data_IF_695233346500
#
_entry.id   IF_695233346500
#
_cell.length_a   1.000
_cell.length_b   1.000
_cell.length_c   1.000
_cell.angle_alpha   90.00
_cell.angle_beta   90.00
_cell.angle_gamma   90.00
#
_symmetry.space_group_name_H-M   'P 1'
#
loop_
_entity.id
_entity.type
_entity.pdbx_description
1 polymer ?
#
# COMPACT_ATOMS: atom_id res chain seq x y z
N UNK A 1 39.48 53.63 4.36
CA UNK A 1 39.48 52.50 3.79
C UNK A 1 40.64 51.69 5.26
N UNK A 2 40.26 51.16 5.83
CA UNK A 2 40.79 50.02 6.90
C UNK A 2 40.11 48.81 7.07
N UNK A 3 40.27 47.76 5.96
CA UNK A 3 39.80 46.43 5.93
C UNK A 3 40.28 45.30 6.81
N UNK A 4 39.65 45.39 8.26
CA UNK A 4 39.28 44.38 9.05
C UNK A 4 39.88 43.18 8.60
N UNK A 5 40.77 42.12 8.29
CA UNK A 5 40.82 40.74 7.95
C UNK A 5 40.35 39.83 9.04
N UNK A 6 38.86 39.06 8.39
CA UNK A 6 38.07 38.25 9.49
C UNK A 6 39.37 37.13 8.88
N UNK A 7 39.68 37.02 10.76
CA UNK A 7 40.66 35.47 11.40
C UNK A 7 39.59 34.62 10.71
N UNK A 8 40.56 33.54 10.26
CA UNK A 8 39.94 31.64 10.33
C UNK A 8 39.58 30.90 11.50
N UNK A 9 38.21 30.24 11.55
CA UNK A 9 38.40 29.61 12.65
C UNK A 9 39.18 28.60 13.25
N UNK A 10 39.43 28.37 14.22
CA UNK A 10 40.27 27.44 14.83
C UNK A 10 39.18 26.23 14.85
N UNK A 11 40.07 24.97 13.58
CA UNK A 11 39.52 23.90 13.85
C UNK A 11 40.00 23.16 15.40
N UNK A 12 39.07 22.40 15.73
CA UNK A 12 39.22 21.38 16.58
C UNK A 12 40.10 20.50 16.81
N UNK A 13 40.74 20.05 18.33
CA UNK A 13 42.38 19.39 17.90
C UNK A 13 41.26 17.70 17.36
N UNK A 14 40.23 17.51 17.40
CA UNK A 14 39.69 16.21 17.39
C UNK A 14 39.47 16.16 15.34
N UNK A 15 39.35 17.60 15.05
CA UNK A 15 39.06 17.60 13.47
C UNK A 15 40.99 17.27 12.87
N UNK A 16 41.99 17.52 13.39
CA UNK A 16 42.88 17.35 12.81
C UNK A 16 43.38 15.79 13.08
N UNK A 17 42.87 15.14 13.91
CA UNK A 17 43.52 13.74 13.95
C UNK A 17 42.64 13.14 13.36
N UNK A 18 41.34 13.33 12.89
CA UNK A 18 40.54 12.52 11.78
C UNK A 18 41.10 12.45 10.51
N UNK A 19 41.20 13.81 10.36
CA UNK A 19 41.79 14.09 8.72
C UNK A 19 42.82 12.97 8.46
N UNK A 20 43.79 12.25 9.10
CA UNK A 20 44.76 11.46 9.16
C UNK A 20 44.17 9.93 8.66
N UNK A 21 43.10 10.22 9.36
CA UNK A 21 42.67 8.45 8.37
C UNK A 21 41.64 8.18 7.61
N UNK A 22 41.50 8.76 7.14
CA UNK A 22 41.01 8.82 5.75
C UNK A 22 39.59 8.29 4.97
N UNK A 23 39.02 8.39 6.30
CA UNK A 23 37.28 8.67 6.23
C UNK A 23 36.66 9.07 6.98
N UNK A 24 36.00 10.45 7.01
CA UNK A 24 34.87 10.81 8.01
C UNK A 24 33.44 11.32 7.96
N UNK A 25 33.00 9.76 7.95
CA UNK A 25 31.01 10.11 8.08
C UNK A 25 30.71 11.22 8.93
N UNK A 26 31.03 12.41 8.39
CA UNK A 26 30.46 13.67 8.78
C UNK A 26 29.25 13.58 9.41
N UNK A 27 29.09 13.83 10.63
CA UNK A 27 27.38 13.36 11.42
C UNK A 27 26.82 14.51 10.85
N UNK A 28 25.78 14.77 10.43
CA UNK A 28 24.50 15.67 9.46
C UNK A 28 23.94 16.28 11.18
N UNK A 29 24.25 17.56 11.82
CA UNK A 29 23.09 18.17 12.33
C UNK A 29 21.58 17.88 11.98
N UNK A 30 21.03 16.96 13.06
CA UNK A 30 19.14 17.33 13.00
C UNK A 30 18.54 18.52 12.94
N UNK A 31 19.33 19.18 13.67
CA UNK A 31 18.22 20.76 13.33
C UNK A 31 19.01 21.55 12.19
N UNK A 32 19.85 21.70 12.27
CA UNK A 32 20.24 22.55 10.92
C UNK A 32 20.73 21.76 9.20
N UNK A 33 20.74 20.28 9.52
CA UNK A 33 21.22 19.71 8.39
C UNK A 33 22.60 19.97 7.50
N UNK A 34 23.38 20.37 8.83
CA UNK A 34 24.78 20.35 7.67
C UNK A 34 25.48 19.79 8.72
N UNK A 35 26.78 19.44 8.37
CA UNK A 35 28.10 18.69 8.55
C UNK A 35 28.92 19.26 8.70
N UNK A 36 29.60 19.47 9.65
CA UNK A 36 29.70 18.73 11.05
C UNK A 36 28.57 18.73 11.79
N UNK A 37 28.29 17.83 13.02
CA UNK A 37 26.97 18.07 13.70
C UNK A 37 27.67 18.96 14.95
N UNK A 38 26.49 19.63 14.91
CA UNK A 38 26.91 21.14 15.71
C UNK A 38 26.66 20.52 16.98
N UNK A 39 27.40 21.16 17.66
CA UNK A 39 27.61 21.35 19.53
C UNK A 39 26.62 21.80 20.07
N UNK A 40 26.20 21.00 21.68
CA UNK A 40 24.81 21.41 22.35
C UNK A 40 25.39 22.36 23.55
N UNK A 41 25.09 23.66 22.99
CA UNK A 41 25.94 24.31 23.97
C UNK A 41 24.47 25.13 24.93
N UNK A 42 23.54 25.48 23.44
CA UNK A 42 22.52 26.28 24.38
C UNK A 42 21.06 25.90 23.17
N UNK A 43 20.14 26.32 24.07
CA UNK A 43 18.66 26.30 23.01
C UNK A 43 18.58 27.76 22.57
N UNK A 44 18.62 27.93 21.04
CA UNK A 44 17.92 29.49 20.61
C UNK A 44 16.96 28.79 19.48
N UNK A 45 15.53 29.70 20.06
CA UNK A 45 14.00 29.29 19.37
C UNK A 45 14.35 30.34 18.46
N UNK A 46 13.77 30.29 17.45
CA UNK A 46 13.91 30.99 15.65
C UNK A 46 12.46 31.43 15.76
N UNK A 47 12.32 32.49 15.42
CA UNK A 47 11.36 33.41 15.47
C UNK A 47 10.26 32.84 14.34
N UNK A 48 10.80 32.71 13.11
CA UNK A 48 10.85 32.57 11.78
C UNK A 48 10.04 31.52 11.87
N UNK A 49 10.98 30.39 11.97
CA UNK A 49 9.95 28.68 11.62
C UNK A 49 9.66 28.23 13.26
N UNK A 50 10.05 28.82 14.42
CA UNK A 50 9.55 28.22 15.37
C UNK A 50 10.11 27.37 15.81
N UNK A 51 11.14 26.75 14.96
CA UNK A 51 11.98 25.26 15.56
C UNK A 51 13.31 25.68 16.65
N UNK A 52 13.39 25.23 17.52
CA UNK A 52 15.12 25.32 18.52
C UNK A 52 16.37 24.58 17.74
N UNK A 53 17.38 25.37 18.16
CA UNK A 53 18.58 24.78 17.34
C UNK A 53 19.81 24.85 18.28
N UNK A 54 20.57 24.18 18.52
CA UNK A 54 21.22 23.99 19.60
C UNK A 54 22.78 24.73 20.08
N UNK A 55 22.86 25.71 18.91
CA UNK A 55 24.11 26.78 19.35
C UNK A 55 23.86 27.52 18.64
N UNK A 56 24.52 28.56 18.49
CA UNK A 56 24.62 29.99 18.00
C UNK A 56 25.07 29.55 16.13
N UNK A 57 25.98 28.64 16.36
CA UNK A 57 26.68 27.97 14.83
C UNK A 57 25.19 26.97 14.00
N UNK A 58 24.65 26.42 15.48
CA UNK A 58 23.51 25.73 14.50
C UNK A 58 22.37 26.72 13.84
N UNK A 59 22.06 27.80 14.76
CA UNK A 59 21.07 29.02 14.26
C UNK A 59 21.64 29.83 13.06
N UNK A 60 22.57 30.22 13.06
CA UNK A 60 23.52 30.70 11.87
C UNK A 60 23.18 29.77 10.62
N UNK A 61 23.63 28.58 10.69
CA UNK A 61 23.18 27.57 9.77
C UNK A 61 22.00 27.12 9.10
N UNK A 62 21.21 27.18 10.05
CA UNK A 62 19.59 26.95 9.50
C UNK A 62 19.11 27.82 8.61
N UNK A 63 19.45 28.97 8.61
CA UNK A 63 19.50 30.32 7.67
C UNK A 63 20.04 30.10 6.44
N UNK A 64 20.97 29.51 6.41
CA UNK A 64 21.56 30.02 4.98
C UNK A 64 21.08 29.04 3.81
N UNK A 65 20.42 29.23 3.13
CA UNK A 65 20.76 28.97 1.48
C UNK A 65 21.66 27.69 1.24
N UNK A 66 21.27 26.33 1.09
CA UNK A 66 22.18 25.42 0.77
C UNK A 66 21.48 23.71 -0.31
N UNK A 67 21.68 24.00 -1.22
CA UNK A 67 21.48 22.95 -2.36
C UNK A 67 20.65 23.06 -3.74
N UNK A 68 20.17 22.46 -4.25
CA UNK A 68 20.10 22.43 -5.75
C UNK A 68 18.81 23.71 -6.01
N UNK A 69 18.13 24.07 -4.37
CA UNK A 69 16.77 24.52 -4.37
C UNK A 69 16.38 25.62 -3.93
N UNK A 70 17.86 26.54 -3.51
CA UNK A 70 18.34 27.89 -3.01
C UNK A 70 16.82 28.25 -1.80
N UNK A 71 16.56 27.52 -0.94
CA UNK A 71 15.93 27.34 -0.03
C UNK A 71 16.74 26.76 1.41
N UNK A 72 16.75 28.00 2.49
CA UNK A 72 17.20 27.62 4.09
C UNK A 72 16.39 26.67 4.45
N UNK A 73 16.87 25.95 5.35
CA UNK A 73 16.15 25.09 6.15
C UNK A 73 15.13 25.65 7.22
N UNK A 74 15.13 26.96 7.14
CA UNK A 74 14.14 27.48 7.84
C UNK A 74 12.91 27.98 7.23
N UNK A 75 13.26 28.04 5.70
CA UNK A 75 11.71 28.11 5.15
C UNK A 75 11.52 26.89 4.53
N UNK A 76 11.93 25.68 4.75
CA UNK A 76 12.13 24.23 4.33
C UNK A 76 10.85 23.25 5.66
N UNK A 77 11.24 23.64 6.75
CA UNK A 77 10.47 23.24 7.75
C UNK A 77 10.12 24.02 9.13
N UNK A 78 8.88 24.37 9.67
CA UNK A 78 8.47 25.17 10.86
C UNK A 78 7.58 23.95 11.48
N UNK A 79 7.38 24.95 12.50
CA UNK A 79 6.57 24.14 13.75
C UNK A 79 5.41 24.78 13.68
N UNK A 80 4.07 23.33 13.52
CA UNK A 80 2.85 24.15 13.61
C UNK A 80 2.60 24.65 15.05
N UNK A 81 1.65 25.80 15.16
CA UNK A 81 1.08 26.60 16.34
C UNK A 81 0.08 26.19 17.19
N UNK A 82 -0.05 24.75 16.78
CA UNK A 82 -1.47 24.44 17.50
C UNK A 82 -1.13 22.77 17.88
N UNK A 83 -0.38 22.12 17.21
CA UNK A 83 0.15 20.64 17.50
C UNK A 83 1.35 20.80 17.51
N UNK A 84 2.19 21.76 17.79
CA UNK A 84 3.57 21.80 17.74
C UNK A 84 4.57 20.76 17.26
N UNK A 85 4.03 20.04 15.84
CA UNK A 85 4.91 19.60 15.04
C UNK A 85 5.31 20.15 14.29
N UNK A 86 6.65 19.33 13.62
CA UNK A 86 7.67 20.14 12.70
C UNK A 86 6.95 19.91 11.07
N UNK A 87 6.76 20.68 10.94
CA UNK A 87 5.87 20.27 9.14
C UNK A 87 6.97 21.18 8.31
N UNK A 88 6.74 20.12 6.53
CA UNK A 88 7.52 20.72 5.70
C UNK A 88 6.72 21.90 4.91
N UNK A 89 7.14 22.95 4.26
CA UNK A 89 6.36 23.94 3.84
C UNK A 89 5.98 23.83 2.12
N UNK A 90 5.11 24.15 1.86
CA UNK A 90 4.81 23.47 0.64
C UNK A 90 3.51 22.74 0.80
N UNK A 91 3.68 22.00 1.91
CA UNK A 91 2.76 20.93 2.34
C UNK A 91 1.53 21.09 2.98
N UNK A 92 0.38 20.52 2.72
CA UNK A 92 -1.24 21.28 3.30
C UNK A 92 -1.25 20.03 4.76
N UNK A 93 -0.70 20.87 5.70
CA UNK A 93 -0.70 20.47 6.96
C UNK A 93 -1.97 20.68 7.51
N UNK A 94 -2.82 19.65 8.24
CA UNK A 94 -4.51 19.89 9.17
C UNK A 94 -3.95 19.39 10.59
N UNK A 95 -3.47 20.38 11.70
CA UNK A 95 -3.50 20.04 13.08
C UNK A 95 -4.73 18.74 13.48
N UNK A 96 -4.81 18.04 14.04
CA UNK A 96 -5.29 16.82 14.78
C UNK A 96 -6.30 16.27 13.87
N UNK A 97 -5.84 16.01 12.86
CA UNK A 97 -5.88 14.83 11.56
C UNK A 97 -5.20 13.59 11.81
N UNK A 98 -5.89 12.35 12.02
CA UNK A 98 -5.00 11.04 11.44
C UNK A 98 -5.14 10.44 9.97
N UNK A 99 -4.62 9.32 9.63
CA UNK A 99 -4.73 9.22 8.15
C UNK A 99 -5.01 7.85 8.89
N UNK A 100 -6.32 7.38 8.04
CA UNK A 100 -6.72 6.68 8.32
C UNK A 100 -6.81 5.02 7.27
N UNK A 101 -6.18 4.41 7.65
CA UNK A 101 -6.26 3.03 6.83
C UNK A 101 -6.96 2.59 6.16
N UNK A 102 -8.43 2.90 6.81
CA UNK A 102 -9.65 1.83 6.03
C UNK A 102 -10.31 2.50 5.00
N UNK A 103 -10.28 3.92 5.37
CA UNK A 103 -10.71 4.87 3.98
C UNK A 103 -9.61 6.17 2.84
N UNK A 104 -8.35 5.29 3.49
CA UNK A 104 -7.16 6.04 2.72
C UNK A 104 -7.69 7.38 2.81
N UNK A 105 -7.81 8.19 3.84
CA UNK A 105 -7.55 9.57 3.90
C UNK A 105 -7.47 10.08 5.32
N UNK A 106 -6.93 11.55 5.35
CA UNK A 106 -6.58 11.90 6.62
C UNK A 106 -8.43 12.33 7.04
N UNK A 107 -8.19 12.08 8.16
CA UNK A 107 -9.56 12.23 8.80
C UNK A 107 -9.05 12.84 10.44
N UNK A 108 -10.31 13.23 11.29
CA UNK A 108 -10.17 14.10 12.56
C UNK A 108 -9.91 12.44 13.58
N UNK A 109 -8.94 12.40 14.62
CA UNK A 109 -8.92 11.60 15.69
C UNK A 109 -9.97 11.20 15.62
N UNK A 110 -10.91 11.49 15.54
CA UNK A 110 -12.16 10.67 16.26
C UNK A 110 -13.63 10.18 15.02
N UNK A 111 -12.87 10.23 14.28
CA UNK A 111 -13.41 9.76 12.88
C UNK A 111 -13.99 8.48 12.57
N UNK A 112 -15.45 7.81 12.32
CA UNK A 112 -16.19 6.74 12.23
C UNK A 112 -16.03 6.60 10.48
N UNK A 113 -15.34 5.56 10.46
CA UNK A 113 -15.17 5.07 9.20
C UNK A 113 -16.33 4.51 8.56
N UNK A 114 -17.27 4.82 7.77
CA UNK A 114 -18.43 4.07 6.55
C UNK A 114 -17.97 4.02 5.46
N UNK A 115 -18.72 2.65 5.23
CA UNK A 115 -18.42 1.82 3.72
C UNK A 115 -18.97 3.26 2.18
N UNK A 116 -17.99 3.54 1.88
CA UNK A 116 -17.93 4.51 0.89
C UNK A 116 -18.92 3.96 -0.27
N UNK A 117 -19.65 4.75 -0.90
CA UNK A 117 -20.23 5.10 -2.02
C UNK A 117 -19.78 4.81 -3.07
N UNK A 118 -19.92 4.13 -4.27
CA UNK A 118 -18.99 3.59 -5.35
C UNK A 118 -20.08 4.98 -6.23
N UNK A 119 -19.00 6.02 -6.75
CA UNK A 119 -19.40 6.99 -7.81
C UNK A 119 -18.99 6.53 -9.36
N UNK A 120 -18.24 5.44 -9.31
CA UNK A 120 -17.11 5.20 -10.82
C UNK A 120 -18.55 4.59 -11.95
N UNK A 121 -18.19 4.98 -13.27
CA UNK A 121 -18.36 4.59 -14.03
C UNK A 121 -17.80 3.53 -14.86
N UNK A 122 -18.80 2.04 -15.14
CA UNK A 122 -18.45 1.34 -16.24
C UNK A 122 -17.38 1.46 -17.17
N UNK A 123 -15.57 1.19 -17.50
CA UNK A 123 -14.88 1.40 -18.34
C UNK A 123 -15.38 0.85 -19.74
N UNK A 124 -16.72 1.22 -20.93
CA UNK A 124 -16.90 0.44 -21.71
C UNK A 124 -16.41 0.68 -23.47
N UNK A 125 -14.74 1.05 -23.16
CA UNK A 125 -14.27 1.50 -24.52
C UNK A 125 -13.55 0.94 -24.15
N UNK A 126 -12.87 0.06 -25.07
CA UNK A 126 -11.62 0.18 -25.56
C UNK A 126 -11.19 -1.63 -24.91
N UNK A 127 -11.85 -2.52 -25.19
CA UNK A 127 -11.45 -3.43 -24.60
C UNK A 127 -11.82 -5.13 -25.50
N UNK A 128 -11.75 -5.79 -25.05
CA UNK A 128 -11.07 -7.07 -25.83
C UNK A 128 -11.72 -8.32 -24.73
N UNK A 129 -12.81 -9.52 -25.43
CA UNK A 129 -13.10 -10.32 -24.44
C UNK A 129 -13.06 -11.55 -25.24
N UNK A 130 -12.27 -12.39 -24.72
CA UNK A 130 -12.06 -13.59 -25.52
C UNK A 130 -12.49 -14.87 -24.62
N UNK A 131 -13.56 -15.44 -25.27
CA UNK A 131 -14.19 -16.88 -24.74
C UNK A 131 -13.43 -17.96 -25.05
N UNK A 132 -13.22 -18.94 -24.92
CA UNK A 132 -12.40 -20.11 -25.26
C UNK A 132 -12.60 -21.44 -24.40
N UNK A 133 -12.49 -22.62 -24.88
CA UNK A 133 -13.09 -23.64 -24.33
C UNK A 133 -11.95 -24.75 -25.21
N UNK A 134 -11.36 -25.25 -24.16
CA UNK A 134 -10.29 -26.54 -24.77
C UNK A 134 -10.82 -28.20 -24.53
N UNK A 135 -10.38 -28.43 -25.34
CA UNK A 135 -10.48 -30.35 -25.31
C UNK A 135 -9.39 -30.63 -25.24
N UNK A 136 -8.90 -32.37 -24.42
CA UNK A 136 -7.80 -32.77 -24.18
C UNK A 136 -8.28 -34.13 -24.34
N UNK A 137 -6.79 -35.01 -25.04
CA UNK A 137 -7.13 -36.18 -24.90
C UNK A 137 -6.18 -36.40 -23.64
N UNK A 138 -6.33 -37.75 -23.07
CA UNK A 138 -5.54 -38.75 -22.20
C UNK A 138 -4.45 -40.14 -22.52
N UNK A 139 -4.14 -39.77 -24.16
CA UNK A 139 -3.34 -40.69 -24.80
C UNK A 139 -2.01 -41.25 -24.28
N UNK A 140 -1.63 -40.77 -23.11
CA UNK A 140 -0.17 -40.43 -22.64
C UNK A 140 -0.58 -40.82 -21.35
N UNK A 141 0.19 -42.18 -20.99
CA UNK A 141 0.40 -42.67 -20.05
C UNK A 141 1.72 -42.18 -19.25
N UNK A 142 1.86 -41.77 -17.87
CA UNK A 142 2.75 -41.48 -16.76
C UNK A 142 3.47 -42.51 -16.07
N UNK A 143 4.53 -42.68 -15.85
CA UNK A 143 4.86 -43.87 -15.05
C UNK A 143 4.51 -44.26 -13.65
N UNK A 144 3.68 -43.56 -13.45
CA UNK A 144 2.72 -43.79 -11.91
C UNK A 144 1.01 -43.83 -11.60
N UNK A 145 0.83 -44.69 -12.91
CA UNK A 145 -0.92 -44.93 -13.63
C UNK A 145 -1.52 -43.74 -13.78
N UNK A 146 -1.13 -42.81 -14.50
CA UNK A 146 -1.90 -41.25 -13.89
C UNK A 146 -1.84 -41.04 -15.27
N UNK A 147 -2.63 -41.16 -16.56
CA UNK A 147 -2.95 -40.49 -17.37
C UNK A 147 -2.79 -38.66 -17.51
N UNK A 148 -1.91 -38.42 -18.58
CA UNK A 148 -1.55 -37.11 -18.82
C UNK A 148 -2.60 -36.67 -19.77
N UNK A 149 -3.43 -35.74 -19.39
CA UNK A 149 -4.19 -34.74 -20.41
C UNK A 149 -3.55 -33.92 -21.14
N UNK A 150 -3.81 -33.93 -22.34
CA UNK A 150 -2.97 -33.30 -23.76
C UNK A 150 -3.77 -32.49 -24.14
N UNK A 151 -3.80 -31.24 -24.57
CA UNK A 151 -5.08 -30.37 -25.01
C UNK A 151 -4.73 -30.76 -26.79
N UNK A 152 -5.91 -31.10 -27.03
CA UNK A 152 -6.11 -31.43 -28.78
C UNK A 152 -6.93 -30.47 -29.82
N UNK A 153 -7.64 -30.02 -28.81
CA UNK A 153 -8.86 -28.46 -29.52
C UNK A 153 -8.84 -27.53 -28.70
N UNK A 154 -8.43 -26.17 -29.34
CA UNK A 154 -8.50 -25.10 -28.86
C UNK A 154 -9.98 -24.30 -29.25
N UNK A 155 -11.27 -24.04 -29.18
CA UNK A 155 -11.80 -22.58 -29.88
C UNK A 155 -12.01 -22.00 -29.30
N UNK A 156 -11.87 -20.87 -29.82
CA UNK A 156 -12.31 -19.41 -28.89
C UNK A 156 -13.59 -18.06 -30.16
N UNK A 157 -13.74 -17.16 -29.44
CA UNK A 157 -14.76 -16.15 -29.68
C UNK A 157 -14.16 -15.18 -29.17
N UNK A 158 -13.76 -14.44 -29.65
CA UNK A 158 -13.59 -12.73 -29.49
C UNK A 158 -14.45 -11.59 -29.63
N UNK A 159 -14.81 -11.01 -28.91
CA UNK A 159 -15.57 -9.69 -28.97
C UNK A 159 -15.52 -8.45 -28.80
N UNK A 160 -14.90 -7.18 -29.21
CA UNK A 160 -14.52 -5.55 -28.83
C UNK A 160 -16.11 -5.06 -28.83
N UNK A 161 -15.31 -3.87 -28.34
CA UNK A 161 -16.17 -2.41 -28.07
C UNK A 161 -17.33 -2.55 -29.18
N UNK A 162 -16.77 -2.53 -30.45
CA UNK A 162 -17.26 -2.46 -31.93
C UNK A 162 -17.96 -3.46 -32.00
N UNK A 163 -18.33 -4.75 -31.89
CA UNK A 163 -18.71 -5.82 -32.35
C UNK A 163 -19.24 -6.88 -31.25
N UNK A 164 -19.65 -5.96 -30.39
CA UNK A 164 -20.18 -6.83 -28.94
C UNK A 164 -22.02 -6.99 -28.92
N UNK A 165 -22.24 -6.11 -29.94
CA UNK A 165 -23.79 -6.35 -29.98
C UNK A 165 -24.12 -7.49 -31.40
N UNK A 166 -23.03 -7.56 -31.95
CA UNK A 166 -22.74 -8.34 -33.57
C UNK A 166 -23.54 -9.56 -33.09
N UNK A 167 -24.57 -10.46 -34.34
CA UNK A 167 -24.89 -11.71 -33.96
C UNK A 167 -23.68 -12.22 -34.52
N UNK A 168 -23.66 -13.63 -33.74
CA UNK A 168 -22.78 -14.50 -33.87
C UNK A 168 -22.09 -15.74 -35.27
N UNK A 169 -23.31 -15.12 -35.82
CA UNK A 169 -23.34 -15.45 -37.65
C UNK A 169 -21.83 -14.60 -38.08
N UNK A 170 -21.93 -13.44 -37.57
CA UNK A 170 -21.08 -12.35 -38.12
C UNK A 170 -19.50 -12.64 -37.82
N UNK A 171 -18.76 -13.55 -38.50
CA UNK A 171 -17.55 -13.76 -38.13
C UNK A 171 -16.46 -12.83 -38.11
N UNK A 172 -16.50 -11.89 -38.94
CA UNK A 172 -15.53 -10.82 -38.96
C UNK A 172 -15.48 -9.89 -38.30
N UNK A 173 -14.99 -9.11 -37.88
CA UNK A 173 -14.95 -7.34 -37.11
C UNK A 173 -13.31 -6.63 -37.96
N UNK A 174 -13.94 -5.47 -38.07
CA UNK A 174 -12.63 -4.67 -38.42
C UNK A 174 -11.61 -4.16 -37.25
N UNK A 175 -12.15 -4.32 -36.21
CA UNK A 175 -11.11 -4.11 -35.08
C UNK A 175 -10.34 -5.26 -34.06
N UNK A 176 -11.51 -6.72 -34.13
CA UNK A 176 -10.80 -7.68 -33.53
C UNK A 176 -10.29 -8.72 -34.32
N UNK A 177 -10.71 -8.46 -35.25
CA UNK A 177 -10.66 -9.30 -36.92
C UNK A 177 -11.37 -10.72 -36.72
N UNK A 178 -10.96 -11.49 -36.92
CA UNK A 178 -11.63 -12.83 -37.25
C UNK A 178 -12.34 -13.44 -35.51
N UNK A 179 -13.65 -13.65 -35.63
CA UNK A 179 -14.13 -13.79 -34.25
C UNK A 179 -14.09 -15.07 -33.83
N UNK A 180 -14.59 -16.17 -34.34
CA UNK A 180 -14.69 -17.51 -33.94
C UNK A 180 -13.37 -18.31 -34.55
N UNK A 181 -12.65 -19.09 -33.86
CA UNK A 181 -11.31 -19.67 -34.56
C UNK A 181 -11.42 -20.44 -33.75
N UNK A 182 -11.09 -21.94 -34.77
CA UNK A 182 -10.31 -23.47 -34.22
C UNK A 182 -9.42 -23.85 -34.22
N UNK A 183 -8.49 -24.18 -33.25
CA UNK A 183 -7.24 -24.54 -33.73
C UNK A 183 -7.31 -25.70 -33.19
N UNK A 184 -6.80 -27.08 -34.21
CA UNK A 184 -6.50 -28.45 -34.41
C UNK A 184 -5.12 -29.12 -34.11
N UNK A 185 -4.26 -27.99 -34.25
CA UNK A 185 -2.42 -28.37 -34.94
C UNK A 185 -1.88 -28.86 -33.37
N UNK A 186 -0.60 -29.27 -33.33
CA UNK A 186 0.45 -29.14 -32.60
C UNK A 186 0.62 -28.16 -32.27
N UNK A 187 0.77 -27.87 -30.85
CA UNK A 187 1.32 -26.59 -29.69
C UNK A 187 -0.11 -25.67 -29.82
N UNK A 188 -1.28 -26.23 -29.87
CA UNK A 188 -2.40 -25.61 -29.61
C UNK A 188 -1.88 -24.78 -28.13
N UNK A 189 -1.49 -24.58 -27.59
CA UNK A 189 -1.55 -23.31 -26.06
C UNK A 189 -0.52 -22.07 -26.14
N UNK A 190 0.48 -22.84 -27.04
CA UNK A 190 0.96 -21.66 -27.27
C UNK A 190 0.81 -20.79 -28.76
N UNK A 191 0.04 -21.34 -29.35
CA UNK A 191 -0.89 -20.86 -30.59
C UNK A 191 -1.57 -19.48 -30.12
N UNK A 192 -2.51 -19.98 -29.31
CA UNK A 192 -3.66 -19.42 -28.66
C UNK A 192 -3.20 -18.17 -27.62
N UNK A 193 -2.13 -18.36 -26.52
CA UNK A 193 -1.16 -17.64 -26.05
C UNK A 193 -0.44 -16.86 -27.09
N UNK A 194 0.32 -17.19 -27.83
CA UNK A 194 0.49 -16.18 -28.55
C UNK A 194 0.00 -14.82 -29.44
N UNK A 195 -1.73 -15.63 -30.15
CA UNK A 195 -2.69 -14.71 -30.11
C UNK A 195 -3.14 -13.43 -29.26
N UNK A 196 -2.96 -13.93 -27.79
CA UNK A 196 -3.50 -12.81 -27.14
C UNK A 196 -2.16 -12.16 -26.59
N UNK A 197 -1.69 -12.45 -26.74
CA UNK A 197 0.17 -11.56 -26.83
C UNK A 197 0.00 -10.46 -27.86
N UNK A 198 -0.30 -10.73 -29.15
CA UNK A 198 -0.21 -10.04 -30.23
C UNK A 198 -1.25 -9.04 -30.21
N UNK A 199 -2.43 -9.61 -29.80
CA UNK A 199 -3.78 -9.03 -29.89
C UNK A 199 -4.08 -8.01 -28.95
N UNK A 200 -3.32 -8.27 -27.95
CA UNK A 200 -3.22 -7.25 -26.51
C UNK A 200 -2.70 -5.88 -26.84
N UNK A 201 -2.11 -5.85 -27.78
CA UNK A 201 -1.24 -4.62 -28.02
C UNK A 201 -2.34 -3.77 -28.76
N UNK A 202 -3.62 -4.07 -29.11
CA UNK A 202 -4.45 -3.28 -29.62
C UNK A 202 -5.71 -2.96 -28.82
N UNK A 203 -5.85 -3.44 -28.05
CA UNK A 203 -6.42 -3.26 -26.62
C UNK A 203 -6.22 -2.95 -25.39
N UNK A 204 -6.83 -2.39 -24.54
CA UNK A 204 -6.53 -1.81 -23.11
C UNK A 204 -6.36 -2.13 -21.75
N UNK A 205 -7.80 -3.08 -22.59
CA UNK A 205 -8.47 -4.14 -21.66
C UNK A 205 -8.92 -5.27 -22.15
N UNK A 206 -7.98 -6.57 -22.14
CA UNK A 206 -8.27 -7.88 -22.60
C UNK A 206 -8.56 -8.55 -21.59
N UNK A 207 -9.40 -8.89 -21.82
CA UNK A 207 -10.33 -10.20 -20.39
C UNK A 207 -10.77 -11.59 -21.34
N UNK A 208 -10.55 -12.77 -20.51
CA UNK A 208 -10.23 -14.26 -21.73
C UNK A 208 -10.87 -14.67 -20.27
N UNK A 209 -12.24 -15.62 -20.87
CA UNK A 209 -13.14 -16.17 -19.98
C UNK A 209 -12.96 -17.93 -20.56
N UNK A 210 -12.77 -18.49 -19.70
CA UNK A 210 -12.49 -20.31 -19.84
C UNK A 210 -13.97 -20.88 -19.40
N UNK A 211 -14.43 -21.69 -19.89
CA UNK A 211 -15.61 -22.42 -19.23
C UNK A 211 -15.32 -23.39 -18.01
N UNK A 212 -14.09 -23.86 -17.73
CA UNK A 212 -13.49 -24.72 -16.46
C UNK A 212 -12.09 -24.14 -16.28
N UNK A 213 -11.95 -22.88 -16.44
CA UNK A 213 -10.52 -22.04 -16.08
C UNK A 213 -9.97 -22.73 -15.09
N UNK A 214 -11.16 -23.06 -13.79
CA UNK A 214 -10.43 -22.88 -11.86
C UNK A 214 -9.77 -24.37 -12.14
N UNK A 215 -10.19 -25.39 -12.72
CA UNK A 215 -9.55 -27.10 -12.29
C UNK A 215 -8.44 -27.08 -13.32
N UNK A 216 -9.09 -26.51 -14.41
CA UNK A 216 -8.37 -27.49 -16.00
C UNK A 216 -7.53 -26.28 -16.78
N UNK A 217 -8.55 -25.55 -17.65
CA UNK A 217 -8.11 -24.61 -18.60
C UNK A 217 -6.75 -23.90 -18.53
N UNK A 218 -6.63 -22.88 -17.46
CA UNK A 218 -6.06 -21.90 -16.37
C UNK A 218 -4.95 -22.40 -16.63
N UNK A 219 -4.48 -24.24 -15.91
CA UNK A 219 -3.70 -24.84 -15.68
C UNK A 219 -2.64 -24.99 -16.89
N UNK A 220 -3.23 -25.12 -18.15
CA UNK A 220 -2.07 -25.22 -19.11
C UNK A 220 -1.73 -24.13 -19.48
N UNK A 221 -2.51 -22.66 -19.40
CA UNK A 221 -1.79 -21.67 -19.77
C UNK A 221 -0.99 -20.99 -18.44
N UNK A 222 -1.49 -21.42 -17.34
CA UNK A 222 -0.30 -20.64 -16.17
C UNK A 222 1.09 -22.03 -16.22
N UNK A 223 0.58 -23.38 -16.71
CA UNK A 223 2.57 -23.76 -16.86
C UNK A 223 3.20 -23.49 -18.09
N UNK A 224 2.30 -23.27 -19.12
CA UNK A 224 3.25 -22.35 -20.65
C UNK A 224 3.79 -20.86 -20.26
N UNK A 225 2.72 -20.45 -19.02
CA UNK A 225 3.54 -19.33 -18.72
C UNK A 225 4.77 -19.71 -17.98
N UNK A 226 4.44 -20.16 -16.98
CA UNK A 226 5.98 -20.27 -15.79
C UNK A 226 7.35 -20.93 -16.48
N UNK A 227 6.94 -22.17 -17.68
CA UNK A 227 8.07 -23.08 -18.10
C UNK A 227 8.47 -22.53 -19.32
N UNK A 228 7.56 -21.87 -20.06
CA UNK A 228 8.17 -21.66 -21.85
C UNK A 228 8.44 -20.16 -21.66
N UNK A 229 7.83 -18.60 -20.76
CA UNK A 229 7.98 -17.58 -21.04
C UNK A 229 8.61 -16.91 -19.04
N UNK A 230 8.71 -15.66 -19.68
CA UNK A 230 10.00 -14.80 -18.26
C UNK A 230 8.45 -14.13 -17.43
N UNK A 231 7.17 -13.94 -18.39
CA UNK A 231 6.23 -13.65 -16.98
C UNK A 231 5.37 -14.36 -16.06
N UNK A 232 5.83 -13.19 -15.11
CA UNK A 232 5.41 -13.43 -13.80
C UNK A 232 3.66 -13.12 -13.36
N UNK A 233 3.06 -13.90 -13.41
CA UNK A 233 1.66 -13.79 -13.60
C UNK A 233 0.89 -13.31 -12.00
N UNK A 234 0.19 -12.71 -11.81
CA UNK A 234 -0.34 -12.03 -10.12
C UNK A 234 -1.66 -13.19 -10.30
N UNK A 235 -1.80 -13.98 -9.44
CA UNK A 235 -2.61 -15.05 -8.89
C UNK A 235 -3.68 -14.81 -8.25
N UNK A 236 -4.82 -14.96 -7.96
CA UNK A 236 -5.48 -15.05 -6.85
C UNK A 236 -6.48 -16.18 -6.48
N UNK A 237 -6.18 -16.70 -5.88
CA UNK A 237 -6.21 -17.78 -5.32
C UNK A 237 -7.32 -18.65 -4.43
N UNK A 238 -8.61 -19.55 -4.64
CA UNK A 238 -9.58 -19.94 -3.36
C UNK A 238 -9.27 -21.66 -2.79
N UNK A 239 -7.80 -21.51 -1.97
CA UNK A 239 -7.42 -23.23 -1.87
C UNK A 239 -6.60 -23.36 -2.92
N UNK A 240 -6.64 -24.59 -3.63
CA UNK A 240 -5.81 -24.97 -4.41
C UNK A 240 -6.53 -24.28 -5.92
N UNK A 241 -7.50 -23.61 -6.37
CA UNK A 241 -8.18 -23.21 -7.41
C UNK A 241 -7.68 -21.84 -7.80
N UNK A 242 -7.59 -21.42 -9.10
CA UNK A 242 -7.21 -20.42 -9.69
C UNK A 242 -8.60 -19.84 -9.83
N UNK A 243 -8.76 -18.71 -8.94
CA UNK A 243 -9.72 -17.55 -9.56
C UNK A 243 -9.83 -16.49 -10.20
N UNK A 244 -8.28 -15.94 -11.02
CA UNK A 244 -7.72 -15.24 -11.78
C UNK A 244 -6.44 -15.17 -11.93
N UNK A 245 -5.90 -15.27 -12.92
CA UNK A 245 -4.73 -15.08 -13.74
C UNK A 245 -4.77 -13.81 -14.29
N UNK A 246 -3.82 -12.91 -13.92
CA UNK A 246 -3.45 -11.48 -14.53
C UNK A 246 -1.98 -11.24 -15.14
N UNK A 247 -1.45 -10.64 -16.15
CA UNK A 247 -0.70 -10.61 -16.91
C UNK A 247 -0.83 -9.44 -17.05
N UNK A 248 -0.20 -8.19 -16.86
CA UNK A 248 -0.49 -6.38 -17.56
C UNK A 248 -1.72 -6.13 -17.60
N UNK A 249 -1.77 -6.03 -19.49
CA UNK A 249 -3.10 -5.47 -19.38
C UNK A 249 -4.62 -6.90 -19.52
N UNK A 250 -3.81 -7.96 -19.28
CA UNK A 250 -4.61 -9.43 -19.78
C UNK A 250 -5.26 -9.95 -18.49
N UNK A 251 -6.98 -10.29 -18.61
CA UNK A 251 -7.25 -10.56 -17.44
C UNK A 251 -7.94 -11.83 -17.57
N UNK A 252 -7.60 -13.03 -16.77
CA UNK A 252 -8.59 -14.16 -16.89
C UNK A 252 -9.35 -15.01 -15.86
N UNK A 253 -10.58 -15.34 -16.43
CA UNK A 253 -11.95 -15.48 -15.16
C UNK A 253 -13.08 -16.98 -15.75
N UNK A 254 -13.81 -17.25 -14.92
CA UNK A 254 -14.90 -18.55 -14.92
C UNK A 254 -16.32 -18.05 -14.71
N UNK A 255 -16.68 -19.11 -15.08
CA UNK A 255 -18.24 -19.45 -14.87
C UNK A 255 -19.26 -20.85 -15.28
N UNK A 256 -19.93 -21.29 -14.47
CA UNK A 256 -20.62 -22.88 -13.93
C UNK A 256 -21.62 -22.82 -14.86
N UNK A 257 -21.16 -24.31 -15.46
CA UNK A 257 -22.39 -25.38 -16.09
C UNK A 257 -22.16 -26.65 -16.45
N UNK A 258 -23.14 -27.74 -16.27
CA UNK A 258 -22.54 -28.80 -16.56
C UNK A 258 -23.59 -30.05 -17.07
N UNK A 259 -23.18 -30.89 -17.64
CA UNK A 259 -23.32 -32.55 -18.10
C UNK A 259 -23.98 -33.07 -19.31
N UNK A 260 -23.44 -33.68 -20.34
CA UNK A 260 -24.20 -34.93 -21.11
C UNK A 260 -22.87 -35.50 -21.86
N UNK A 261 -23.11 -36.97 -22.16
CA UNK A 261 -22.21 -37.80 -22.44
C UNK A 261 -22.76 -37.59 -24.53
N UNK A 262 -21.46 -38.26 -24.92
CA UNK A 262 -21.04 -37.73 -26.54
C UNK A 262 -19.95 -38.72 -27.56
N UNK A 263 -20.46 -38.47 -28.58
CA UNK A 263 -19.62 -39.39 -29.82
C UNK A 263 -18.94 -38.52 -30.92
N UNK A 264 -17.43 -38.89 -30.18
CA UNK A 264 -15.75 -38.42 -30.17
C UNK A 264 -15.46 -37.48 -31.98
N UNK A 265 -15.96 -38.54 -32.69
CA UNK A 265 -14.70 -37.74 -33.98
C UNK A 265 -15.55 -36.66 -34.73
N UNK A 266 -16.87 -36.55 -34.78
CA UNK A 266 -17.29 -35.00 -35.48
C UNK A 266 -18.04 -34.30 -34.57
N UNK A 267 -18.26 -34.58 -33.45
CA UNK A 267 -19.41 -33.55 -32.94
C UNK A 267 -18.48 -33.09 -31.95
N UNK A 268 -17.27 -33.32 -31.27
CA UNK A 268 -16.48 -32.67 -30.40
C UNK A 268 -16.49 -31.34 -31.13
N UNK A 269 -15.94 -30.80 -32.31
CA UNK A 269 -15.72 -29.50 -32.81
C UNK A 269 -17.22 -28.82 -32.52
N UNK A 270 -18.35 -29.52 -33.00
CA UNK A 270 -19.20 -28.61 -33.06
C UNK A 270 -19.83 -28.78 -31.50
N UNK A 271 -19.53 -28.92 -30.34
CA UNK A 271 -19.92 -29.02 -29.14
C UNK A 271 -19.31 -28.06 -28.48
N UNK A 272 -17.79 -28.02 -28.74
CA UNK A 272 -16.40 -26.83 -28.37
C UNK A 272 -17.07 -25.80 -28.89
N UNK A 273 -17.43 -25.72 -30.21
CA UNK A 273 -18.25 -24.26 -30.75
C UNK A 273 -19.07 -24.21 -30.13
N UNK A 274 -20.47 -24.84 -29.43
CA UNK A 274 -21.37 -24.45 -29.21
C UNK A 274 -21.32 -24.34 -27.37
N UNK A 275 -20.29 -24.60 -26.39
CA UNK A 275 -20.24 -24.49 -25.48
C UNK A 275 -19.48 -22.87 -25.39
N UNK A 276 -18.72 -22.16 -26.55
CA UNK A 276 -18.25 -21.14 -26.26
C UNK A 276 -18.73 -20.57 -26.84
N UNK A 277 -19.99 -20.79 -27.64
CA UNK A 277 -21.11 -19.52 -28.07
C UNK A 277 -21.83 -19.55 -27.02
N UNK A 278 -22.47 -20.60 -26.29
CA UNK A 278 -23.61 -20.40 -25.11
C UNK A 278 -22.50 -19.42 -23.99
N UNK A 279 -21.24 -19.81 -23.63
CA UNK A 279 -20.74 -19.04 -22.58
C UNK A 279 -20.61 -17.67 -23.25
N UNK A 280 -20.21 -16.96 -24.57
CA UNK A 280 -20.21 -15.86 -25.05
C UNK A 280 -21.80 -15.45 -24.97
N UNK A 281 -22.71 -15.40 -25.26
CA UNK A 281 -24.38 -15.02 -24.96
C UNK A 281 -24.81 -14.98 -23.69
N UNK A 282 -23.88 -15.94 -22.61
CA UNK A 282 -24.45 -15.65 -21.08
C UNK A 282 -23.65 -14.66 -20.58
N UNK A 283 -22.49 -14.55 -20.76
CA UNK A 283 -21.59 -13.93 -19.94
C UNK A 283 -21.88 -12.21 -20.78
N UNK A 284 -22.18 -12.16 -22.23
CA UNK A 284 -22.89 -10.89 -23.06
C UNK A 284 -24.37 -10.32 -22.09
N UNK A 285 -24.84 -11.16 -21.67
CA UNK A 285 -26.51 -10.85 -21.64
C UNK A 285 -26.59 -10.56 -19.59
N UNK A 286 -25.45 -11.47 -19.25
CA UNK A 286 -24.83 -11.20 -17.90
C UNK A 286 -24.47 -9.31 -17.23
N UNK A 287 -23.54 -9.41 -18.17
CA UNK A 287 -22.88 -8.24 -18.78
C UNK A 287 -23.57 -6.40 -18.82
N UNK A 288 -25.37 -6.85 -19.87
CA UNK A 288 -25.80 -6.00 -20.41
C UNK A 288 -26.90 -5.98 -19.17
N UNK A 289 -27.12 -6.41 -18.65
CA UNK A 289 -28.37 -7.03 -17.65
C UNK A 289 -27.61 -5.75 -16.48
N UNK A 290 -26.47 -6.36 -16.12
CA UNK A 290 -25.87 -6.11 -15.05
C UNK A 290 -25.53 -4.17 -15.05
N UNK A 291 -25.33 -3.72 -16.42
CA UNK A 291 -24.59 -2.17 -16.47
C UNK A 291 -26.33 -1.25 -16.92
N UNK A 292 -27.37 -2.43 -17.41
CA UNK A 292 -28.37 -1.77 -17.65
C UNK A 292 -28.86 -1.23 -16.11
N UNK A 293 -28.93 -2.24 -15.24
CA UNK A 293 -29.60 -2.20 -13.78
C UNK A 293 -28.69 -1.70 -12.76
N UNK A 294 -27.57 -1.08 -13.21
CA UNK A 294 -26.60 -1.20 -11.77
C UNK A 294 -25.50 -0.58 -12.66
N UNK A 295 -25.24 0.27 -13.33
CA UNK A 295 -24.09 0.68 -13.82
C UNK A 295 -23.00 0.00 -13.65
N UNK A 296 -22.71 -1.51 -13.65
CA UNK A 296 -21.84 -2.03 -13.15
C UNK A 296 -21.31 -2.36 -14.08
N UNK A 297 -19.77 -2.79 -14.66
CA UNK A 297 -19.58 -3.99 -15.41
C UNK A 297 -18.74 -4.64 -15.16
N UNK A 298 -19.53 -6.19 -14.61
CA UNK A 298 -19.00 -7.59 -14.08
C UNK A 298 -17.57 -7.81 -13.94
N UNK A 299 -16.91 -7.56 -15.56
CA UNK A 299 -16.09 -7.94 -15.57
C UNK A 299 -14.92 -7.35 -16.24
N UNK A 300 -14.75 -5.88 -15.93
CA UNK A 300 -14.15 -5.37 -15.97
C UNK A 300 -13.52 -4.11 -14.37
N UNK A 301 -14.53 -4.38 -14.09
CA UNK A 301 -14.35 -4.02 -12.30
C UNK A 301 -14.52 -4.53 -11.37
N UNK A 302 -15.58 -5.67 -10.98
CA UNK A 302 -15.32 -6.86 -10.31
C UNK A 302 -14.52 -7.97 -11.08
N UNK A 303 -13.74 -8.77 -10.00
CA UNK A 303 -13.21 -9.90 -9.49
C UNK A 303 -13.88 -11.27 -9.81
N UNK A 304 -15.30 -11.17 -9.31
CA UNK A 304 -16.69 -12.70 -8.64
C UNK A 304 -17.88 -11.68 -8.55
N UNK A 305 -18.66 -12.61 -9.02
CA UNK A 305 -20.10 -12.22 -8.78
C UNK A 305 -20.21 -11.06 -7.40
N UNK A 306 -19.94 -11.49 -6.33
CA UNK A 306 -20.27 -10.90 -4.78
C UNK A 306 -19.50 -9.72 -5.18
N UNK A 307 -18.39 -9.33 -5.84
CA UNK A 307 -17.86 -8.15 -6.33
C UNK A 307 -18.56 -7.26 -6.76
N UNK A 308 -19.08 -7.91 -7.50
CA UNK A 308 -19.65 -7.27 -8.71
C UNK A 308 -21.04 -6.39 -7.90
N UNK A 309 -22.07 -7.56 -7.12
CA UNK A 309 -22.61 -6.99 -6.56
C UNK A 309 -22.61 -6.55 -5.40
N UNK A 310 -21.61 -6.25 -4.49
CA UNK A 310 -21.11 -4.95 -3.68
C UNK A 310 -21.11 -3.95 -4.33
N UNK A 311 -20.28 -3.70 -5.94
CA UNK A 311 -20.34 -2.52 -6.45
C UNK A 311 -21.73 -1.96 -6.57
N UNK A 312 -22.70 -2.76 -7.29
CA UNK A 312 -24.25 -2.64 -7.36
C UNK A 312 -25.36 -1.54 -6.23
N UNK A 313 -24.50 -2.33 -4.77
CA UNK A 313 -25.31 -2.14 -4.01
C UNK A 313 -24.71 -0.80 -3.80
N UNK A 314 -23.04 -0.86 -3.74
CA UNK A 314 -22.39 0.83 -3.39
C UNK A 314 -22.75 1.78 -3.99
N UNK A 315 -23.92 1.69 -5.20
CA UNK A 315 -23.89 2.94 -6.79
C UNK A 315 -25.23 2.77 -6.35
N UNK A 316 -26.12 2.07 -6.09
CA UNK A 316 -27.51 2.44 -6.31
C UNK A 316 -28.04 2.20 -4.93
N UNK A 317 -27.79 1.64 -3.94
CA UNK A 317 -28.86 1.35 -2.77
C UNK A 317 -28.44 1.82 -1.45
N UNK A 318 -27.05 1.79 -1.03
CA UNK A 318 -25.77 2.03 0.31
C UNK A 318 -26.44 3.68 0.21
N UNK A 319 -27.09 4.17 1.67
CA UNK A 319 -27.12 5.50 2.11
C UNK A 319 -25.56 6.10 2.69
N UNK A 320 -26.00 7.48 3.30
CA UNK A 320 -24.32 7.05 3.17
C UNK A 320 -24.11 7.34 4.67
N UNK A 321 -23.12 6.50 5.31
CA UNK A 321 -22.45 6.52 6.42
C UNK A 321 -23.76 5.59 7.37
N UNK A 322 -24.33 4.59 6.68
CA UNK A 322 -25.34 3.57 7.38
C UNK A 322 -24.24 2.10 7.75
N UNK A 323 -23.14 2.02 6.97
CA UNK A 323 -22.57 0.37 7.18
C UNK A 323 -21.02 1.04 7.50
N UNK A 324 -20.98 0.98 9.02
CA UNK A 324 -19.44 0.85 9.63
C UNK A 324 -18.71 0.14 9.38
N UNK A 325 -17.54 0.32 9.16
CA UNK A 325 -16.33 -0.34 9.25
C UNK A 325 -14.97 -0.33 9.76
N UNK A 326 -15.76 -1.55 11.03
CA UNK A 326 -15.30 -2.08 12.28
C UNK A 326 -13.44 -2.19 12.15
N UNK A 327 -12.52 -1.44 12.03
CA UNK A 327 -11.48 -1.73 12.09
C UNK A 327 -10.80 -2.74 13.07
N UNK A 328 -9.53 -3.40 12.03
CA UNK A 328 -9.26 -5.06 12.72
C UNK A 328 -8.50 -4.80 14.48
N UNK A 329 -8.77 -3.80 15.09
CA UNK A 329 -8.31 -3.34 16.32
C UNK A 329 -9.66 -2.75 16.64
N UNK A 330 -10.93 -2.40 16.18
CA UNK A 330 -11.94 -2.07 16.87
C UNK A 330 -12.23 -0.68 16.58
N UNK A 331 -13.14 -0.26 17.51
CA UNK A 331 -13.12 1.15 17.88
C UNK A 331 -12.82 1.74 19.37
N UNK A 332 -12.44 0.62 20.16
CA UNK A 332 -11.92 1.24 21.18
C UNK A 332 -10.60 1.43 21.75
N UNK A 333 -9.83 0.60 20.42
CA UNK A 333 -7.89 0.53 20.96
C UNK A 333 -7.69 1.53 20.29
N UNK A 334 -8.63 2.75 19.82
CA UNK A 334 -8.33 3.91 18.87
C UNK A 334 -6.62 4.76 19.20
N UNK A 335 -6.83 4.63 20.98
CA UNK A 335 -5.23 5.39 21.63
C UNK A 335 -4.49 4.58 21.05
N UNK A 336 -3.75 5.05 20.42
CA UNK A 336 -2.23 4.38 19.42
C UNK A 336 -0.88 4.43 20.37
N UNK A 337 -1.67 3.64 21.71
CA UNK A 337 -0.64 3.56 22.61
C UNK A 337 -0.15 2.05 22.58
N UNK A 338 1.16 1.77 22.86
CA UNK A 338 1.85 0.53 22.42
C UNK A 338 1.51 -0.53 23.63
N UNK A 339 1.39 -1.82 23.64
CA UNK A 339 1.11 -2.33 24.69
C UNK A 339 2.42 -2.59 25.37
N UNK A 340 3.47 -2.89 24.92
CA UNK A 340 4.25 -2.22 26.00
C UNK A 340 4.28 -1.40 26.63
N UNK A 341 3.64 0.19 26.37
CA UNK A 341 3.59 1.43 27.37
C UNK A 341 3.02 1.26 28.16
N UNK A 342 1.69 0.25 27.88
CA UNK A 342 0.67 0.31 28.80
C UNK A 342 1.39 -0.88 30.21
N UNK A 343 1.89 -2.07 29.30
CA UNK A 343 2.12 -2.93 30.53
C UNK A 343 3.56 -2.15 31.54
N UNK A 344 4.43 -1.39 30.48
CA UNK A 344 5.50 -0.16 31.34
C UNK A 344 4.48 0.58 31.96
N UNK A 345 3.69 1.21 32.35
CA UNK A 345 2.86 1.96 32.93
C UNK A 345 2.64 1.13 34.12
N UNK A 346 1.77 0.29 33.85
CA UNK A 346 1.06 -0.75 34.92
C UNK A 346 2.32 -1.05 36.13
N UNK A 347 3.28 -1.34 35.24
CA UNK A 347 4.47 -1.82 36.31
C UNK A 347 5.24 -0.27 37.08
N UNK A 348 5.27 0.46 36.25
CA UNK A 348 5.59 1.47 37.37
C UNK A 348 4.93 1.83 38.07
N UNK A 349 3.17 1.49 37.75
CA UNK A 349 2.76 1.89 38.79
C UNK A 349 2.58 1.63 40.44
N UNK A 350 3.05 0.16 40.27
CA UNK A 350 3.08 -1.33 41.47
C UNK A 350 4.13 -0.94 41.96
N UNK A 351 5.23 -0.47 41.51
CA UNK A 351 7.01 -0.51 41.76
C UNK A 351 6.51 0.65 42.52
N UNK A 352 6.18 1.86 42.11
CA UNK A 352 6.42 2.78 43.20
C UNK A 352 4.89 3.43 43.73
N UNK A 353 4.11 2.57 43.85
CA UNK A 353 2.81 3.03 44.48
C UNK A 353 1.98 4.48 43.65
N UNK A 354 2.17 4.76 42.57
CA UNK A 354 2.18 6.26 42.49
C UNK A 354 0.52 5.89 41.62
N UNK A 355 -0.48 6.52 41.21
CA UNK A 355 -1.27 6.53 40.10
C UNK A 355 -1.31 7.30 38.28
N UNK A 356 -0.83 6.65 37.88
CA UNK A 356 -0.82 7.03 36.33
C UNK A 356 -2.02 6.81 35.38
N UNK A 357 -2.26 7.99 35.71
CA UNK A 357 -3.45 7.85 34.64
C UNK A 357 -3.42 8.00 32.78
N UNK A 358 -3.52 6.86 32.40
CA UNK A 358 -2.97 6.59 30.95
C UNK A 358 -4.48 5.82 29.67
N UNK A 359 -3.92 5.54 28.94
CA UNK A 359 -5.23 4.54 27.59
C UNK A 359 -5.69 3.20 28.04
N UNK A 360 -5.14 2.65 29.05
CA UNK A 360 -6.01 1.60 29.62
C UNK A 360 -6.95 1.99 30.94
N UNK A 361 -6.82 3.02 31.44
CA UNK A 361 -7.37 3.30 32.64
C UNK A 361 -8.78 4.09 32.06
N UNK A 362 -8.27 5.24 30.94
CA UNK A 362 -9.17 6.41 30.49
C UNK A 362 -8.69 6.64 29.05
N UNK A 363 -9.11 7.72 28.29
CA UNK A 363 -8.91 7.92 27.23
C UNK A 363 -7.05 8.20 27.31
N UNK A 364 -6.55 8.39 26.22
CA UNK A 364 -5.14 8.90 26.22
C UNK A 364 -5.30 10.71 26.52
N UNK A 365 -4.29 11.08 27.44
CA UNK A 365 -4.49 12.31 28.09
C UNK A 365 -3.33 13.09 27.64
N UNK A 366 -3.84 14.36 26.83
CA UNK A 366 -3.11 15.71 26.41
C UNK A 366 -2.91 16.70 27.86
N UNK A 367 -1.24 16.35 27.82
CA UNK A 367 -0.96 17.94 28.23
C UNK A 367 -0.17 18.59 27.65
N UNK A 368 -0.17 20.02 27.91
CA UNK A 368 0.04 21.46 27.26
C UNK A 368 -0.50 20.75 25.84
N UNK A 369 -1.66 20.46 25.03
CA UNK A 369 -1.53 20.53 23.89
C UNK A 369 -1.43 18.96 22.83
N UNK A 370 -0.32 17.89 23.68
CA UNK A 370 0.20 17.05 23.24
C UNK A 370 -0.37 16.08 24.44
N UNK A 371 -0.46 14.50 23.12
CA UNK A 371 -0.59 13.24 23.44
C UNK A 371 0.64 12.78 24.52
N UNK A 372 0.36 11.88 25.95
CA UNK A 372 1.49 11.33 26.24
C UNK A 372 0.86 10.50 26.90
N UNK A 373 1.91 9.29 26.86
CA UNK A 373 1.42 8.20 27.51
C UNK A 373 0.87 7.73 28.66
N UNK A 374 1.42 8.61 29.47
CA UNK A 374 1.37 8.42 30.83
C UNK A 374 1.55 9.82 31.52
N UNK A 375 0.55 10.02 32.30
CA UNK A 375 0.24 11.17 33.62
C UNK A 375 0.24 11.00 34.93
N UNK A 376 1.06 11.21 35.71
CA UNK A 376 0.45 11.46 36.99
C UNK A 376 0.61 12.65 37.76
N UNK A 377 -0.41 13.02 38.02
CA UNK A 377 -1.13 13.98 38.44
C UNK A 377 -0.37 14.68 40.09
N UNK A 378 -0.30 13.62 41.09
CA UNK A 378 0.41 13.91 42.39
C UNK A 378 1.92 14.09 42.29
N UNK A 379 2.37 13.43 41.23
CA UNK A 379 3.68 13.86 41.24
C UNK A 379 4.35 14.72 39.87
N UNK A 380 3.46 15.22 39.08
CA UNK A 380 3.54 16.21 38.00
C UNK A 380 4.10 15.91 37.32
N UNK A 381 4.63 14.54 37.04
CA UNK A 381 5.11 13.30 36.24
C UNK A 381 4.91 13.35 34.95
N UNK A 382 5.00 13.29 33.43
CA UNK A 382 5.00 12.44 32.58
C UNK A 382 5.81 11.22 32.45
N UNK A 383 5.44 10.65 31.80
CA UNK A 383 5.54 8.90 31.44
C UNK A 383 5.56 8.98 29.91
N UNK A 384 6.26 8.43 29.47
CA UNK A 384 6.81 8.04 27.93
C UNK A 384 7.49 6.89 27.26
N UNK A 385 7.32 6.52 26.91
CA UNK A 385 8.03 5.14 25.89
C UNK A 385 8.42 5.01 24.97
N UNK A 386 9.76 5.29 24.42
CA UNK A 386 10.64 6.24 23.29
C UNK A 386 10.98 4.63 22.68
N UNK A 387 9.77 4.41 22.04
CA UNK A 387 9.73 3.30 20.76
C UNK A 387 11.08 3.88 19.95
N UNK A 388 11.45 2.64 19.27
CA UNK A 388 12.65 3.35 18.79
C UNK A 388 12.59 3.67 17.16
N UNK A 389 11.50 3.14 16.00
CA UNK A 389 11.11 3.46 14.88
C UNK A 389 10.16 4.30 14.92
N UNK A 390 8.92 4.93 16.34
CA UNK A 390 8.01 5.93 16.28
C UNK A 390 8.66 7.32 16.32
N UNK A 391 9.93 7.04 17.42
CA UNK A 391 10.33 8.15 17.92
C UNK A 391 12.11 8.74 17.09
N UNK A 392 12.10 8.14 16.28
CA UNK A 392 13.68 8.49 15.47
C UNK A 392 14.64 7.96 15.71
N UNK A 393 15.17 6.82 16.56
CA UNK A 393 16.09 7.07 17.55
C UNK A 393 17.68 6.87 17.00
N UNK A 394 18.37 7.68 17.09
CA UNK A 394 19.97 7.80 16.36
C UNK A 394 20.62 6.81 16.55
N UNK A 395 20.61 5.78 17.44
CA UNK A 395 20.91 4.67 17.97
C UNK A 395 20.78 3.96 17.11
N UNK A 396 19.39 3.60 16.53
CA UNK A 396 18.92 2.06 16.12
C UNK A 396 19.45 1.93 14.19
N UNK A 397 18.45 3.45 14.46
CA UNK A 397 18.11 3.69 12.89
C UNK A 397 19.84 5.03 12.59
N UNK A 398 20.92 4.74 11.76
CA UNK A 398 21.72 5.25 11.73
C UNK A 398 21.75 5.38 9.99
N UNK A 399 21.16 5.21 9.06
CA UNK A 399 21.31 5.60 7.58
C UNK A 399 20.08 6.19 7.24
N UNK A 400 20.08 6.76 5.88
CA UNK A 400 19.23 7.12 5.19
C UNK A 400 18.11 7.76 6.02
N UNK A 401 18.06 8.68 7.13
CA UNK A 401 17.58 9.03 7.83
C UNK A 401 16.25 10.26 7.70
N UNK A 402 16.79 10.93 6.72
CA UNK A 402 16.23 12.02 5.46
C UNK A 402 15.63 11.31 4.55
N UNK A 403 15.60 10.21 3.71
CA UNK A 403 14.75 9.48 2.99
C UNK A 403 13.25 9.22 3.32
N UNK A 404 12.15 9.23 2.70
CA UNK A 404 11.04 8.85 3.14
C UNK A 404 11.03 7.96 3.70
N UNK A 405 9.40 7.56 4.79
CA UNK A 405 9.30 5.87 5.22
C UNK A 405 8.50 5.28 4.09
N UNK A 406 8.79 4.15 3.74
CA UNK A 406 7.91 3.45 3.40
C UNK A 406 6.26 3.48 3.02
N UNK A 407 6.48 3.34 4.63
CA UNK A 407 4.74 3.14 4.62
C UNK A 407 3.75 4.84 4.73
N UNK A 408 4.99 5.98 4.85
CA UNK A 408 4.44 7.49 4.75
C UNK A 408 5.87 8.10 4.28
N UNK A 409 4.96 8.92 3.35
CA UNK A 409 6.28 9.39 2.27
C UNK A 409 6.20 10.76 3.01
N UNK A 410 5.30 11.31 4.01
CA UNK A 410 5.15 12.46 4.53
C UNK A 410 6.00 12.56 6.13
N UNK A 411 6.24 11.46 6.36
CA UNK A 411 7.86 11.38 7.50
C UNK A 411 8.65 10.70 7.02
N UNK A 412 10.15 10.85 8.04
CA UNK A 412 11.70 10.62 7.63
C UNK A 412 11.44 10.71 9.15
N UNK A 413 12.67 9.23 9.52
CA UNK A 413 13.72 9.18 10.27
C UNK A 413 14.17 10.63 11.36
N UNK A 414 14.22 11.31 10.59
CA UNK A 414 14.60 12.34 11.02
C UNK A 414 13.94 13.42 11.65
N UNK A 415 12.72 13.85 10.92
CA UNK A 415 11.42 14.31 11.26
C UNK A 415 10.64 13.93 12.48
N UNK A 416 10.36 12.46 12.64
CA UNK A 416 10.41 11.73 13.49
C UNK A 416 10.83 12.44 15.05
N UNK A 417 12.51 12.41 14.91
CA UNK A 417 13.33 12.17 16.17
C UNK A 417 13.07 13.60 16.32
N UNK A 418 12.99 15.25 15.63
CA UNK A 418 12.79 16.04 15.59
C UNK A 418 11.66 16.42 16.40
N UNK A 419 10.62 16.32 15.87
CA UNK A 419 9.09 15.92 16.91
C UNK A 419 9.29 15.46 18.28
N UNK A 420 10.21 14.39 18.11
CA UNK A 420 10.17 13.65 19.75
C UNK A 420 11.04 15.10 20.67
N UNK A 421 12.30 15.81 20.02
CA UNK A 421 12.59 16.54 20.64
C UNK A 421 11.94 17.77 21.12
N UNK A 422 10.86 18.39 20.34
CA UNK A 422 10.67 19.25 20.28
C UNK A 422 9.43 19.13 21.07
N UNK A 423 8.31 17.94 21.23
CA UNK A 423 7.90 17.40 22.39
C UNK A 423 8.53 17.42 23.46
N UNK A 424 9.35 16.75 23.48
CA UNK A 424 10.45 16.99 24.90
C UNK A 424 10.49 18.24 25.72
N UNK A 425 10.91 19.34 24.65
CA UNK A 425 10.95 20.56 25.07
C UNK A 425 9.79 21.58 25.38
N UNK A 426 8.95 21.61 24.73
CA UNK A 426 7.87 21.90 25.30
C UNK A 426 7.06 21.28 26.65
N UNK A 427 7.15 20.04 26.79
CA UNK A 427 6.38 19.58 28.10
C UNK A 427 7.79 20.31 29.29
N UNK A 428 9.11 20.05 29.25
CA UNK A 428 10.13 20.76 29.67
C UNK A 428 9.79 22.09 30.20
N UNK A 429 9.39 23.23 29.06
CA UNK A 429 8.93 24.92 29.01
C UNK A 429 7.83 24.94 30.21
N UNK A 430 6.86 23.59 30.01
CA UNK A 430 5.58 23.54 30.74
C UNK A 430 5.78 23.14 32.22
N UNK A 431 7.13 22.61 33.00
CA UNK A 431 7.49 22.87 34.32
C UNK A 431 7.34 21.24 34.82
N UNK A 432 6.84 20.11 33.24
CA UNK A 432 6.35 18.90 33.74
C UNK A 432 7.64 18.02 34.15
N UNK A 433 8.06 17.35 35.07
CA UNK A 433 9.22 16.17 35.64
C UNK A 433 8.71 14.98 34.52
N UNK A 434 9.99 14.30 33.66
CA UNK A 434 10.01 13.35 32.63
C UNK A 434 10.44 12.00 33.31
N UNK A 435 10.03 11.16 32.55
CA UNK A 435 10.45 9.42 32.67
C UNK A 435 10.19 8.79 31.16
N UNK A 436 11.74 8.17 31.01
CA UNK A 436 11.65 8.31 29.41
C UNK A 436 12.34 6.41 29.96
N UNK A 437 11.59 5.18 29.01
CA UNK A 437 11.69 4.18 29.04
C UNK A 437 11.92 3.49 27.93
N UNK A 438 13.04 3.17 27.16
CA UNK A 438 13.06 2.61 26.16
C UNK A 438 12.92 1.14 26.44
N UNK A 439 12.54 0.33 24.76
CA UNK A 439 12.44 -0.92 24.59
C UNK A 439 13.21 -1.47 25.32
N UNK A 440 14.45 -1.61 25.50
CA UNK A 440 15.90 -2.08 25.92
C UNK A 440 15.74 -2.16 27.36
N UNK A 441 15.52 -0.85 27.82
CA UNK A 441 15.16 -0.82 29.30
C UNK A 441 14.06 -1.69 30.53
N UNK A 442 13.01 -2.58 29.19
CA UNK A 442 11.60 -2.74 29.73
C UNK A 442 12.26 -4.21 30.32
N UNK A 443 12.08 -4.75 31.77
CA UNK A 443 12.45 -6.00 32.04
C UNK A 443 11.86 -7.38 31.66
N UNK A 444 11.01 -7.25 30.82
CA UNK A 444 9.95 -8.32 30.48
C UNK A 444 11.12 -8.69 28.90
N UNK A 445 11.79 -7.65 28.09
CA UNK A 445 12.38 -8.06 26.95
C UNK A 445 11.54 -8.45 25.76
N UNK A 446 11.09 -7.63 25.10
CA UNK A 446 10.57 -7.47 23.63
C UNK A 446 11.39 -7.84 22.91
N UNK A 447 11.36 -9.35 22.27
CA UNK A 447 12.31 -9.63 21.27
C UNK A 447 12.00 -9.04 19.90
N UNK A 448 12.54 -8.21 18.87
CA UNK A 448 12.16 -7.61 18.39
C UNK A 448 11.77 -8.58 17.14
N UNK A 449 10.66 -8.46 16.57
CA UNK A 449 9.64 -8.83 15.70
C UNK A 449 10.38 -8.51 14.91
N UNK A 450 11.15 -8.13 13.67
CA UNK A 450 11.80 -6.78 12.78
C UNK A 450 10.73 -7.58 11.52
N UNK A 451 9.29 -6.86 11.94
CA UNK A 451 8.27 -6.28 10.58
C UNK A 451 9.50 -5.64 9.29
N UNK A 452 9.37 -6.91 8.20
CA UNK A 452 9.92 -7.01 7.09
C UNK A 452 8.82 -5.73 6.62
#
# INVERSE_FOLDING_TARGET
MHSYKVSAPVQSRQYKEALRRGHICASICISCKRSPACDRELIIKCADCRRNFVSNLCFSNHKLHSGKEDKSVCEKFFKCRTCYKIVLAGRTHSCNTIYCNICHQNRPNNHLCYMPLDSSSPKLTDFLFIFYDLECTQNKTVSDGKSLHEPNLCVFNQRCEVCIDYPIEKVVCRKCGVRQQVLNMSSIIETFFQHILEIRKKFKHVIVLAHNGQAYDHQFILNYILTKTQFKPELIMRGSKIISLSINNVKLWYTENKDNIFDMQKEIVSYCISDVNILTLACLKFRELLIKSGNVCPYTEACTIASACNKLFRRNFLKTDTIGLIPRQGYRYRDNQSKVAIHWLIWEEKVRGIDIVHAAKQKEIVIGGLPVDGYCPQTNQVFEMMGCFYHGCVKCFKNDRDKPIHSNSYETMDLRYENTLSKINHLNQLGYERRFSGYDSYPYGYKKIKQC
#
